data_IF_035387014873
#
_entry.id   IF_035387014873
#
_cell.length_a   1.000
_cell.length_b   1.000
_cell.length_c   1.000
_cell.angle_alpha   90.00
_cell.angle_beta   90.00
_cell.angle_gamma   90.00
#
_symmetry.space_group_name_H-M   'P 1'
#
loop_
_entity.id
_entity.type
_entity.pdbx_description
1 polymer ?
#
# COMPACT_ATOMS: atom_id res chain seq x y z
N UNK A 1 9.25 18.87 4.96
CA UNK A 1 9.82 19.59 3.51
C UNK A 1 10.82 18.55 2.85
N UNK A 2 11.75 17.87 3.85
CA UNK A 2 12.87 16.98 2.90
C UNK A 2 12.16 15.86 2.28
N UNK A 3 11.37 15.03 3.18
CA UNK A 3 10.92 13.65 2.80
C UNK A 3 9.93 14.26 1.63
N UNK A 4 9.20 15.48 1.47
CA UNK A 4 7.99 15.35 0.33
C UNK A 4 9.37 15.90 -0.88
N UNK A 5 10.22 16.48 -1.23
CA UNK A 5 11.17 16.80 -1.97
C UNK A 5 11.91 15.38 -2.62
N UNK A 6 12.19 14.29 -1.83
CA UNK A 6 12.04 13.47 -2.05
C UNK A 6 11.79 12.28 -2.44
N UNK A 7 10.89 12.44 -2.18
CA UNK A 7 9.60 11.38 -2.89
C UNK A 7 9.06 12.22 -4.32
N UNK A 8 9.06 13.26 -4.30
CA UNK A 8 8.78 14.06 -5.44
C UNK A 8 9.97 13.85 -6.44
N UNK A 9 11.20 14.13 -6.05
CA UNK A 9 12.59 13.65 -6.96
C UNK A 9 12.37 12.08 -7.26
N UNK A 10 12.10 10.94 -6.46
CA UNK A 10 12.24 9.47 -6.68
C UNK A 10 10.38 9.41 -7.98
N UNK A 11 9.98 9.74 -7.17
CA UNK A 11 9.00 9.97 -8.87
C UNK A 11 9.56 10.61 -10.05
N UNK A 12 9.89 11.37 -10.32
CA UNK A 12 10.47 11.95 -11.44
C UNK A 12 11.35 10.90 -12.17
N UNK A 13 12.50 10.33 -11.58
CA UNK A 13 13.20 9.40 -11.77
C UNK A 13 12.83 8.42 -12.28
N UNK A 14 11.29 7.73 -11.67
CA UNK A 14 10.54 6.16 -11.82
C UNK A 14 10.29 6.75 -13.40
N UNK A 15 9.22 7.73 -13.54
CA UNK A 15 8.60 8.22 -14.42
C UNK A 15 9.29 8.26 -15.86
N UNK A 16 10.60 8.01 -15.23
CA UNK A 16 11.34 8.98 -16.50
C UNK A 16 12.20 7.67 -16.81
N UNK A 17 12.39 6.22 -15.77
CA UNK A 17 12.70 4.93 -16.30
C UNK A 17 11.62 4.51 -16.39
N UNK A 18 10.72 4.66 -16.62
CA UNK A 18 9.42 3.88 -17.32
C UNK A 18 8.96 4.38 -18.46
N UNK A 19 9.58 5.02 -19.09
CA UNK A 19 8.99 5.89 -19.90
C UNK A 19 9.20 5.35 -21.54
N UNK A 20 9.99 3.67 -21.64
CA UNK A 20 10.47 2.94 -22.37
C UNK A 20 9.70 1.65 -22.61
N UNK A 21 8.91 0.96 -22.10
CA UNK A 21 8.58 -0.58 -22.26
C UNK A 21 7.23 -1.18 -22.12
N UNK A 22 6.05 0.00 -20.83
CA UNK A 22 4.41 -0.42 -20.12
C UNK A 22 4.27 1.16 -19.94
N UNK A 23 2.77 1.08 -20.42
CA UNK A 23 2.00 2.27 -19.88
C UNK A 23 2.00 2.21 -18.28
N UNK A 24 2.47 3.17 -17.81
CA UNK A 24 2.79 3.60 -16.61
C UNK A 24 1.25 4.13 -16.11
N UNK A 25 0.60 3.74 -15.02
CA UNK A 25 -0.43 4.00 -14.11
C UNK A 25 -0.58 5.60 -13.64
N UNK A 26 0.03 6.92 -13.88
CA UNK A 26 0.27 7.77 -13.67
C UNK A 26 -0.35 8.51 -12.95
N UNK A 27 -1.63 8.33 -13.24
CA UNK A 27 -2.95 9.02 -12.33
C UNK A 27 -3.42 8.60 -11.35
N UNK A 28 -3.09 7.19 -11.31
CA UNK A 28 -3.34 5.80 -9.67
C UNK A 28 -2.12 6.67 -8.85
N UNK A 29 -0.42 6.64 -8.98
CA UNK A 29 0.17 7.15 -8.53
C UNK A 29 0.64 8.20 -7.88
N UNK A 30 0.20 9.62 -9.08
CA UNK A 30 0.15 10.87 -8.04
C UNK A 30 -1.69 11.01 -7.50
N UNK A 31 -2.13 10.02 -7.39
CA UNK A 31 -3.44 10.04 -6.61
C UNK A 31 -3.20 9.37 -5.21
N UNK A 32 -2.11 7.95 -4.78
CA UNK A 32 -1.34 7.25 -4.12
C UNK A 32 -0.91 8.49 -3.14
N UNK A 33 -0.02 9.23 -3.95
CA UNK A 33 1.33 10.29 -3.27
C UNK A 33 0.09 11.43 -2.65
N UNK A 34 -0.68 11.51 -3.17
CA UNK A 34 -1.78 12.66 -2.88
C UNK A 34 -2.35 12.06 -1.05
N UNK A 35 -2.54 11.02 -1.22
CA UNK A 35 -3.31 10.50 -0.03
C UNK A 35 -2.04 10.65 1.00
N UNK A 36 -0.46 10.00 0.60
CA UNK A 36 -0.09 10.02 1.88
C UNK A 36 0.50 10.95 2.31
N UNK A 37 0.42 12.13 1.22
CA UNK A 37 1.04 13.81 1.62
C UNK A 37 -0.22 13.97 2.56
N UNK A 38 -1.50 14.14 2.25
CA UNK A 38 -2.48 14.66 3.01
C UNK A 38 -2.76 13.65 5.08
N UNK A 39 -2.17 12.45 4.67
CA UNK A 39 -2.33 11.41 5.81
C UNK A 39 -1.04 11.95 6.47
N UNK A 40 -0.02 11.48 5.71
CA UNK A 40 1.32 12.22 7.12
C UNK A 40 1.21 13.71 7.46
N UNK A 41 0.67 14.42 6.23
CA UNK A 41 0.30 16.05 6.66
C UNK A 41 0.08 16.63 7.75
N UNK A 42 -0.89 15.91 7.89
CA UNK A 42 -2.42 15.93 8.95
C UNK A 42 -2.13 15.12 10.26
N UNK A 43 -0.67 14.30 10.54
CA UNK A 43 -0.19 13.76 11.61
C UNK A 43 -0.70 12.74 12.56
N UNK A 44 -1.61 11.94 11.19
CA UNK A 44 -2.18 10.56 11.10
C UNK A 44 -1.06 9.67 11.71
N UNK A 45 -1.39 8.59 12.89
CA UNK A 45 -0.38 7.44 12.88
C UNK A 45 0.00 6.57 11.92
N UNK A 46 1.35 6.44 11.67
CA UNK A 46 1.60 6.23 10.60
C UNK A 46 1.43 4.74 10.19
N UNK A 47 1.05 4.16 11.06
CA UNK A 47 0.85 2.56 10.85
C UNK A 47 -0.74 2.47 10.09
N UNK A 48 -1.46 3.42 10.43
CA UNK A 48 -2.82 3.62 10.19
C UNK A 48 -2.63 4.06 8.64
N UNK A 49 -1.34 4.77 8.56
CA UNK A 49 -1.49 4.94 7.00
C UNK A 49 -1.08 4.68 6.04
N UNK A 50 -0.12 3.58 6.55
CA UNK A 50 0.59 2.62 5.75
C UNK A 50 -0.46 1.07 5.50
N UNK A 51 -1.81 1.17 6.57
CA UNK A 51 -2.28 0.16 6.59
C UNK A 51 -2.96 0.29 4.84
N UNK A 52 -4.02 1.65 5.37
CA UNK A 52 -4.87 2.51 4.37
C UNK A 52 -4.28 2.26 2.94
N UNK A 53 -2.97 2.93 2.49
CA UNK A 53 -1.91 2.72 1.46
C UNK A 53 -2.23 1.13 1.15
N UNK A 54 -1.79 0.36 1.60
CA UNK A 54 -1.45 -0.75 1.25
C UNK A 54 -2.45 -1.47 0.87
N UNK A 55 -4.15 -1.23 1.29
CA UNK A 55 -5.31 -1.47 0.67
C UNK A 55 -5.45 -0.81 -0.26
N UNK A 56 -4.87 0.23 -0.63
CA UNK A 56 -5.47 1.21 -2.03
C UNK A 56 -4.67 0.66 -2.78
N UNK A 57 -3.44 -0.02 -2.88
CA UNK A 57 -2.67 -0.17 -3.88
C UNK A 57 -2.88 -1.54 -4.05
N UNK A 58 -3.28 -2.40 -3.08
CA UNK A 58 -3.87 -3.71 -4.00
C UNK A 58 -5.41 -3.22 -4.95
N UNK A 59 -5.82 -2.95 -4.42
CA UNK A 59 -7.13 -2.65 -4.87
C UNK A 59 -7.16 -1.86 -6.66
N UNK A 60 -5.64 -0.74 -6.41
CA UNK A 60 -5.72 -0.12 -7.85
C UNK A 60 -4.64 -0.97 -8.85
N UNK A 61 -3.59 -1.63 -8.31
CA UNK A 61 -2.71 -2.26 -9.01
C UNK A 61 -2.70 -3.87 -9.39
N UNK A 62 -3.66 -4.63 -8.35
CA UNK A 62 -3.73 -5.95 -8.48
C UNK A 62 -4.63 -6.64 -9.31
N UNK A 63 -4.18 -7.34 -10.30
CA UNK A 63 -4.93 -8.14 -11.72
C UNK A 63 -5.24 -9.08 -11.29
N UNK A 64 -4.75 -9.73 -9.72
CA UNK A 64 -5.84 -10.88 -9.11
C UNK A 64 -6.58 -10.47 -7.86
N UNK A 65 -7.58 -11.33 -8.00
CA UNK A 65 -8.58 -10.62 -6.75
C UNK A 65 -7.87 -10.71 -5.18
N UNK A 66 -7.29 -9.12 -5.36
CA UNK A 66 -6.86 -8.66 -4.02
C UNK A 66 -7.29 -9.02 -2.60
N UNK A 67 -8.69 -9.33 -2.39
CA UNK A 67 -9.76 -9.27 -1.31
C UNK A 67 -9.59 -11.02 -0.79
N UNK A 68 -9.01 -12.37 -1.73
CA UNK A 68 -8.68 -13.44 -1.36
C UNK A 68 -7.14 -13.51 -0.36
N UNK A 69 -6.47 -12.45 -1.07
CA UNK A 69 -5.36 -12.51 -0.93
C UNK A 69 -5.12 -11.94 0.89
N UNK A 70 -5.81 -10.77 0.58
CA UNK A 70 -5.45 -9.88 1.98
C UNK A 70 -7.00 -10.99 2.73
N UNK A 71 -7.78 -11.82 2.48
CA UNK A 71 -8.24 -12.45 3.64
C UNK A 71 -7.51 -13.42 4.25
N UNK A 72 -6.61 -14.43 2.94
CA UNK A 72 -5.54 -15.39 3.57
C UNK A 72 -4.98 -14.59 4.27
N UNK A 73 -3.76 -13.28 4.21
CA UNK A 73 -2.77 -13.00 4.98
C UNK A 73 -3.67 -12.39 6.73
N UNK A 74 -4.44 -11.80 6.65
CA UNK A 74 -5.24 -11.56 7.66
C UNK A 74 -5.69 -12.25 9.06
N UNK A 75 -6.73 -13.17 8.40
CA UNK A 75 -7.59 -14.39 8.72
C UNK A 75 -6.33 -15.41 8.89
N UNK A 76 -5.75 -15.70 8.60
CA UNK A 76 -4.78 -17.43 8.36
C UNK A 76 -3.83 -17.31 9.85
N UNK A 77 -3.18 -16.48 10.17
CA UNK A 77 -3.20 -16.46 12.07
C UNK A 77 -3.71 -16.76 12.97
N UNK A 78 -5.09 -15.97 12.58
CA UNK A 78 -6.17 -16.22 13.55
C UNK A 78 -6.72 -17.02 13.78
N UNK A 79 -7.23 -18.24 12.52
CA UNK A 79 -7.25 -19.62 12.53
C UNK A 79 -6.76 -20.10 12.96
N UNK A 80 -5.09 -20.29 12.47
CA UNK A 80 -3.82 -21.34 13.16
C UNK A 80 -4.13 -21.13 14.70
N UNK A 81 -4.24 -19.78 15.32
CA UNK A 81 -4.02 -19.98 16.16
C UNK A 81 -5.44 -20.92 16.98
N UNK A 82 -6.66 -20.24 16.94
CA UNK A 82 -7.59 -21.27 17.38
C UNK A 82 -7.52 -22.62 17.09
N UNK A 83 -6.42 -23.26 16.41
CA UNK A 83 -6.43 -24.28 16.03
C UNK A 83 -5.53 -24.95 17.08
N UNK A 84 -4.55 -24.20 16.89
CA UNK A 84 -3.60 -24.65 18.14
C UNK A 84 -3.88 -24.27 19.61
N UNK A 85 -4.01 -23.13 19.71
CA UNK A 85 -4.17 -22.90 21.23
C UNK A 85 -5.35 -23.28 21.55
N UNK A 86 -6.86 -23.51 21.27
CA UNK A 86 -7.63 -23.68 21.88
C UNK A 86 -7.71 -25.16 22.83
N UNK A 87 -7.48 -26.35 21.65
CA UNK A 87 -7.01 -27.24 22.60
C UNK A 87 -6.00 -27.71 24.02
N UNK A 88 -5.22 -26.42 23.58
CA UNK A 88 -3.98 -26.18 24.71
C UNK A 88 -4.27 -26.16 25.91
N UNK A 89 -6.35 -25.25 26.34
CA UNK A 89 -6.70 -24.33 27.30
C UNK A 89 -7.77 -25.29 27.75
#
# INVERSE_FOLDING_TARGET
MIAVVFLLALLGVLVFAAAGTAAVPVAEILMLIGVFIVFFGSGVYVAAVLGILAFLIGFMFSDRPWWLFAGQTLWGPSSNFVLVAVPLF
#
